data_IF_170586916935
#
_entry.id   IF_170586916935
#
_cell.length_a   1.000
_cell.length_b   1.000
_cell.length_c   1.000
_cell.angle_alpha   90.00
_cell.angle_beta   90.00
_cell.angle_gamma   90.00
#
_symmetry.space_group_name_H-M   'P 1'
#
loop_
_entity.id
_entity.type
_entity.pdbx_description
1 polymer ?
#
# COMPACT_ATOMS: atom_id res chain seq x y z
N UNK A 1 -14.17 -22.84 52.18
CA UNK A 1 -14.74 -22.42 53.59
C UNK A 1 -13.80 -21.57 54.16
N UNK A 2 -14.61 -20.23 54.18
CA UNK A 2 -14.74 -19.09 55.92
C UNK A 2 -12.87 -18.71 55.76
N UNK A 3 -12.66 -17.61 55.80
CA UNK A 3 -13.28 -16.19 56.13
C UNK A 3 -12.96 -14.98 55.18
N UNK A 4 -13.61 -14.05 54.50
CA UNK A 4 -13.33 -12.71 54.17
C UNK A 4 -13.55 -12.19 55.41
N UNK A 5 -12.80 -11.12 55.52
CA UNK A 5 -12.71 -9.97 56.74
C UNK A 5 -12.44 -8.82 56.06
N UNK A 6 -13.11 -7.91 55.76
CA UNK A 6 -13.15 -6.46 55.10
C UNK A 6 -12.81 -5.84 56.65
N UNK A 7 -12.21 -4.88 56.96
CA UNK A 7 -11.87 -3.70 57.44
C UNK A 7 -11.34 -2.72 57.05
N UNK A 8 -12.40 -1.90 57.06
CA UNK A 8 -12.31 -0.15 56.20
C UNK A 8 -12.19 0.32 57.84
N UNK A 9 -11.16 1.20 58.34
CA UNK A 9 -11.32 2.35 59.58
C UNK A 9 -9.60 3.38 58.95
N UNK A 10 -10.93 4.44 58.99
CA UNK A 10 -10.38 5.76 58.14
C UNK A 10 -9.17 6.31 58.62
N UNK A 11 -8.69 7.24 57.69
CA UNK A 11 -8.20 8.55 58.20
C UNK A 11 -7.41 8.90 59.22
N UNK A 12 -5.94 9.48 59.39
CA UNK A 12 -5.34 10.37 59.35
C UNK A 12 -4.39 11.00 58.25
N UNK A 13 -5.25 12.03 57.30
CA UNK A 13 -4.45 13.02 56.95
C UNK A 13 -2.64 13.37 57.46
N UNK A 14 -1.53 12.77 57.34
CA UNK A 14 -0.56 13.96 56.79
C UNK A 14 -0.21 14.34 55.91
N UNK A 15 -0.49 15.53 55.28
CA UNK A 15 0.07 16.90 54.22
C UNK A 15 1.29 17.02 54.53
N UNK A 16 2.08 16.25 53.79
CA UNK A 16 3.53 16.76 53.54
C UNK A 16 2.97 16.82 52.43
N UNK A 17 3.43 18.47 52.15
CA UNK A 17 3.84 19.54 51.05
C UNK A 17 4.01 18.91 50.01
N UNK A 18 3.46 19.04 48.71
CA UNK A 18 4.16 18.77 47.11
C UNK A 18 5.65 19.86 46.89
N UNK A 19 6.56 18.50 47.18
CA UNK A 19 7.89 19.08 46.40
C UNK A 19 7.16 18.55 44.99
N UNK A 20 7.44 19.75 44.88
CA UNK A 20 7.81 20.61 43.32
C UNK A 20 8.62 19.85 42.32
N UNK A 21 7.88 18.78 42.25
CA UNK A 21 8.23 18.31 40.80
C UNK A 21 8.17 18.64 39.57
N UNK A 22 9.13 20.10 39.25
CA UNK A 22 8.55 20.21 37.88
C UNK A 22 8.50 19.32 37.07
N UNK A 23 7.08 20.03 36.26
CA UNK A 23 6.90 18.88 35.36
C UNK A 23 7.76 19.08 34.50
N UNK A 24 8.97 18.43 33.83
CA UNK A 24 9.48 18.36 32.47
C UNK A 24 8.01 18.10 31.82
N UNK A 25 7.75 19.32 31.19
CA UNK A 25 7.59 19.02 29.56
C UNK A 25 8.30 18.49 28.79
N UNK A 26 8.84 17.19 28.62
CA UNK A 26 9.82 16.75 27.83
C UNK A 26 9.12 16.97 26.39
N UNK A 27 9.27 17.82 25.94
CA UNK A 27 9.24 18.31 24.11
C UNK A 27 8.81 17.13 23.60
N UNK A 28 7.53 16.26 23.05
CA UNK A 28 7.56 15.48 22.25
C UNK A 28 7.63 16.34 21.09
N UNK A 29 8.36 16.28 20.47
CA UNK A 29 8.89 16.18 19.21
C UNK A 29 7.75 15.95 18.52
N UNK A 30 6.46 16.52 18.30
CA UNK A 30 5.71 16.16 17.65
C UNK A 30 6.43 16.18 16.07
N UNK A 31 7.10 15.85 15.68
CA UNK A 31 7.39 15.09 13.93
C UNK A 31 5.96 15.46 13.56
N UNK A 32 5.23 16.51 13.15
CA UNK A 32 4.37 16.17 12.09
C UNK A 32 4.71 16.01 11.19
N UNK A 33 4.12 14.59 10.94
CA UNK A 33 4.46 14.31 9.53
C UNK A 33 3.30 14.75 8.73
N UNK A 34 4.21 15.78 8.09
CA UNK A 34 3.24 16.73 6.70
C UNK A 34 2.71 15.50 5.82
N UNK A 35 1.29 15.92 6.30
CA UNK A 35 0.60 14.63 5.30
C UNK A 35 1.34 15.45 3.76
N UNK A 36 2.54 15.07 3.39
CA UNK A 36 2.77 15.13 2.07
C UNK A 36 1.45 14.06 1.67
N UNK A 37 0.76 14.51 0.91
CA UNK A 37 -0.43 14.07 0.26
C UNK A 37 0.32 13.27 -0.64
N UNK A 38 0.75 12.09 -0.52
CA UNK A 38 1.09 11.06 -1.48
C UNK A 38 0.12 11.04 -2.56
N UNK A 39 0.33 12.34 -3.48
CA UNK A 39 -0.29 12.30 -5.03
C UNK A 39 -0.38 10.91 -5.00
N UNK A 40 -0.94 9.91 -4.91
CA UNK A 40 -0.64 7.94 -5.36
C UNK A 40 -0.80 8.33 -7.09
N UNK A 41 0.27 8.68 -7.45
CA UNK A 41 0.55 8.96 -9.02
C UNK A 41 -0.55 7.78 -9.34
N UNK A 42 -1.62 7.68 -9.93
CA UNK A 42 -2.48 6.94 -10.22
C UNK A 42 -1.52 5.54 -11.54
N UNK A 43 -0.18 5.75 -11.74
CA UNK A 43 0.40 4.59 -12.35
C UNK A 43 -0.11 3.02 -12.01
N UNK A 44 -1.21 2.84 -11.85
CA UNK A 44 -1.75 1.42 -11.82
C UNK A 44 -3.05 1.71 -12.82
N UNK A 45 -3.60 2.59 -13.29
CA UNK A 45 -4.76 2.56 -14.10
C UNK A 45 -4.61 2.99 -15.46
N UNK A 46 -3.52 3.20 -15.97
CA UNK A 46 -3.45 3.64 -17.44
C UNK A 46 -4.27 3.51 -18.08
N UNK A 47 -4.82 2.27 -19.00
CA UNK A 47 -5.96 1.94 -19.74
C UNK A 47 -7.29 2.16 -18.88
N UNK A 48 -7.61 2.50 -17.80
CA UNK A 48 -9.15 2.66 -17.24
C UNK A 48 -9.89 3.81 -17.55
N UNK A 49 -8.65 5.13 -17.78
CA UNK A 49 -9.09 6.56 -17.96
C UNK A 49 -9.72 6.42 -19.57
N UNK A 50 -9.13 5.24 -20.47
CA UNK A 50 -9.30 4.73 -22.30
C UNK A 50 -11.12 4.28 -22.47
N UNK A 51 -10.82 3.63 -21.52
CA UNK A 51 -12.03 2.49 -21.65
C UNK A 51 -13.08 2.81 -20.79
N UNK A 52 -13.38 3.43 -19.47
CA UNK A 52 -14.43 4.35 -19.67
C UNK A 52 -15.15 5.16 -20.64
N UNK A 53 -14.15 6.07 -21.68
CA UNK A 53 -14.68 6.58 -22.40
C UNK A 53 -15.23 6.06 -23.70
N UNK A 54 -15.27 4.62 -23.33
CA UNK A 54 -15.94 3.43 -24.82
C UNK A 54 -17.38 3.01 -24.47
N UNK A 55 -18.26 2.93 -25.18
CA UNK A 55 -19.21 2.33 -25.05
C UNK A 55 -19.85 0.97 -25.00
N UNK A 56 -19.90 0.42 -23.45
CA UNK A 56 -19.73 -1.03 -23.52
C UNK A 56 -21.34 -1.84 -23.27
N UNK A 57 -21.37 -2.82 -23.19
CA UNK A 57 -22.47 -3.77 -23.21
C UNK A 57 -22.49 -3.75 -21.79
N UNK A 58 -24.10 -4.18 -21.53
CA UNK A 58 -23.85 -4.78 -19.89
C UNK A 58 -23.06 -6.01 -19.68
N UNK A 59 -22.74 -6.80 -20.71
CA UNK A 59 -21.99 -7.81 -20.70
C UNK A 59 -20.32 -7.77 -20.67
N UNK A 60 -20.04 -6.68 -21.25
CA UNK A 60 -18.64 -6.55 -21.17
C UNK A 60 -18.34 -5.10 -20.05
N UNK A 61 -19.51 -4.84 -19.68
CA UNK A 61 -18.73 -4.06 -18.16
C UNK A 61 -18.74 -5.11 -17.19
N UNK A 62 -19.68 -6.24 -17.23
CA UNK A 62 -19.72 -7.15 -16.21
C UNK A 62 -18.10 -7.81 -15.93
N UNK A 63 -17.82 -8.05 -17.21
CA UNK A 63 -16.28 -8.84 -17.86
C UNK A 63 -15.44 -8.33 -17.10
N UNK A 64 -15.41 -6.91 -17.99
CA UNK A 64 -14.13 -5.96 -17.15
C UNK A 64 -13.93 -5.35 -15.81
N UNK A 65 -15.03 -5.44 -14.72
CA UNK A 65 -15.57 -5.01 -13.84
C UNK A 65 -14.37 -6.41 -12.99
N UNK A 66 -15.14 -7.71 -13.67
CA UNK A 66 -14.25 -9.15 -12.72
C UNK A 66 -12.73 -8.56 -13.33
N UNK A 67 -12.13 -8.57 -14.29
CA UNK A 67 -10.80 -8.40 -14.75
C UNK A 67 -10.13 -6.94 -14.03
N UNK A 68 -10.56 -6.35 -13.69
CA UNK A 68 -10.15 -5.34 -12.68
C UNK A 68 -10.32 -5.55 -11.40
N UNK A 69 -10.79 -6.27 -10.76
CA UNK A 69 -10.70 -6.98 -9.54
C UNK A 69 -9.98 -7.98 -9.51
N UNK A 70 -10.08 -8.62 -10.22
CA UNK A 70 -8.90 -9.58 -10.23
C UNK A 70 -7.43 -8.93 -10.32
N UNK A 71 -7.19 -8.54 -11.53
CA UNK A 71 -5.76 -7.19 -11.64
C UNK A 71 -5.35 -6.42 -10.12
N UNK A 72 -6.48 -6.03 -9.50
CA UNK A 72 -6.38 -5.27 -8.26
C UNK A 72 -6.02 -6.43 -6.97
N UNK A 73 -6.49 -7.74 -7.24
CA UNK A 73 -6.22 -8.57 -6.23
C UNK A 73 -4.67 -8.60 -6.44
N UNK A 74 -4.07 -8.91 -7.25
CA UNK A 74 -3.21 -9.68 -8.34
C UNK A 74 -2.55 -8.41 -7.72
N UNK A 75 -2.33 -7.28 -7.87
CA UNK A 75 -1.57 -6.20 -7.39
C UNK A 75 -1.57 -6.26 -6.39
N UNK A 76 -2.15 -5.77 -5.77
CA UNK A 76 -2.17 -5.39 -3.87
C UNK A 76 -0.81 -6.54 -3.37
N UNK A 77 -0.95 -8.68 -3.71
CA UNK A 77 -0.45 -9.39 -3.21
C UNK A 77 1.42 -8.95 -3.84
N UNK A 78 1.31 -8.22 -4.84
CA UNK A 78 2.53 -8.33 -5.17
C UNK A 78 3.48 -6.84 -4.81
N UNK A 79 2.46 -5.61 -4.55
CA UNK A 79 2.84 -4.77 -3.73
C UNK A 79 2.98 -4.83 -2.44
N UNK A 80 2.31 -5.85 -1.73
CA UNK A 80 3.28 -6.72 -0.21
C UNK A 80 4.00 -7.15 -0.53
N UNK A 81 4.34 -8.31 -1.39
CA UNK A 81 5.81 -9.35 -1.02
C UNK A 81 6.69 -8.18 -1.66
N UNK A 82 6.65 -7.15 -2.06
CA UNK A 82 7.79 -6.25 -2.76
C UNK A 82 8.12 -5.47 -1.73
N UNK A 83 7.25 -5.08 -0.46
CA UNK A 83 6.83 -4.42 0.73
C UNK A 83 7.80 -5.16 2.08
N UNK A 84 7.63 -6.30 1.52
CA UNK A 84 8.34 -7.51 2.63
C UNK A 84 9.97 -7.78 2.50
N UNK A 85 10.11 -7.59 1.04
CA UNK A 85 11.40 -7.54 0.35
C UNK A 85 11.94 -6.33 0.95
N UNK A 86 11.66 -5.00 0.37
CA UNK A 86 12.34 -4.26 1.00
C UNK A 86 12.65 -3.88 2.67
N UNK A 87 11.60 -4.23 3.11
CA UNK A 87 12.23 -4.67 5.18
C UNK A 87 12.86 -5.41 5.04
N UNK A 88 13.01 -6.74 4.60
CA UNK A 88 14.35 -7.94 4.74
C UNK A 88 15.57 -7.11 4.16
N UNK A 89 15.23 -6.37 3.03
CA UNK A 89 16.19 -5.43 2.70
C UNK A 89 16.93 -4.49 3.89
N UNK A 90 16.43 -3.92 4.76
CA UNK A 90 16.58 -2.93 5.33
C UNK A 90 17.10 -3.48 6.74
N UNK A 91 16.98 -4.95 6.97
CA UNK A 91 16.98 -5.29 8.14
C UNK A 91 18.63 -6.00 7.82
N UNK A 92 18.98 -6.38 6.46
CA UNK A 92 20.51 -6.51 6.12
C UNK A 92 21.51 -5.46 6.08
N UNK A 93 20.91 -4.42 6.07
CA UNK A 93 21.60 -3.16 6.70
C UNK A 93 21.75 -2.81 7.67
N UNK A 94 21.47 -3.31 8.84
CA UNK A 94 21.37 -2.83 10.22
C UNK A 94 22.34 -3.99 11.10
N UNK A 95 22.76 -5.00 10.03
CA UNK A 95 23.41 -6.17 10.48
C UNK A 95 25.22 -5.25 10.89
N UNK A 96 26.05 -5.92 11.87
CA UNK A 96 27.34 -5.46 12.03
C UNK A 96 28.65 -5.04 10.86
N UNK A 97 27.74 -6.07 10.19
CA UNK A 97 28.73 -6.57 8.77
C UNK A 97 27.93 -6.27 7.73
N UNK A 98 28.12 -5.60 6.45
CA UNK A 98 27.85 -5.65 5.15
C UNK A 98 27.88 -6.94 4.74
N UNK A 99 26.54 -7.22 4.26
CA UNK A 99 27.06 -8.57 3.46
C UNK A 99 26.57 -8.19 2.12
N UNK A 100 26.93 -7.66 0.92
CA UNK A 100 26.84 -7.46 -0.29
C UNK A 100 26.34 -8.03 -1.27
N UNK A 101 26.43 -10.01 -1.09
CA UNK A 101 25.75 -10.30 -1.77
C UNK A 101 24.45 -10.67 -1.85
N UNK A 102 24.12 -10.82 -0.46
CA UNK A 102 22.68 -10.86 0.02
C UNK A 102 21.72 -9.54 0.06
N UNK A 103 22.30 -8.24 -0.17
CA UNK A 103 22.45 -6.97 -0.50
C UNK A 103 21.30 -7.29 -2.08
N UNK A 104 22.58 -7.92 -2.88
CA UNK A 104 22.27 -7.79 -4.51
C UNK A 104 21.09 -8.82 -4.48
N UNK A 105 21.24 -9.86 -3.92
CA UNK A 105 20.26 -10.83 -4.32
C UNK A 105 18.50 -10.33 -4.01
N UNK A 106 18.53 -9.89 -2.72
CA UNK A 106 17.15 -8.95 -2.41
C UNK A 106 16.77 -7.88 -3.31
N UNK A 107 17.97 -7.28 -3.66
CA UNK A 107 17.40 -6.15 -5.10
C UNK A 107 16.89 -7.00 -5.97
N UNK A 108 17.88 -8.02 -6.70
CA UNK A 108 17.54 -8.42 -7.99
C UNK A 108 15.70 -9.17 -7.74
N UNK A 109 15.62 -9.84 -6.68
CA UNK A 109 14.24 -10.20 -6.18
C UNK A 109 13.08 -8.92 -6.08
N UNK A 110 13.20 -7.91 -5.02
CA UNK A 110 12.36 -6.77 -5.62
C UNK A 110 12.14 -6.07 -6.86
N UNK A 111 13.22 -6.43 -8.10
CA UNK A 111 13.31 -5.76 -9.21
C UNK A 111 12.27 -7.10 -10.23
N UNK A 112 12.44 -8.43 -10.21
CA UNK A 112 11.91 -9.18 -10.59
C UNK A 112 10.30 -8.82 -9.83
N UNK A 113 10.02 -8.64 -8.85
CA UNK A 113 8.93 -8.58 -8.37
C UNK A 113 7.92 -7.59 -8.81
N UNK A 114 8.60 -6.56 -9.52
CA UNK A 114 8.47 -5.39 -9.67
C UNK A 114 8.26 -5.53 -11.42
N UNK A 115 8.70 -6.28 -12.00
CA UNK A 115 8.78 -6.53 -13.31
C UNK A 115 7.53 -7.22 -13.60
N UNK A 116 7.60 -8.40 -12.84
CA UNK A 116 5.99 -8.98 -12.45
C UNK A 116 5.13 -8.28 -12.53
N UNK A 117 4.75 -7.31 -12.10
CA UNK A 117 3.55 -6.48 -11.19
C UNK A 117 3.39 -5.54 -12.80
N UNK A 118 4.57 -4.94 -13.55
CA UNK A 118 4.44 -4.39 -14.58
C UNK A 118 4.07 -5.27 -15.64
N UNK A 119 4.24 -6.53 -15.47
CA UNK A 119 4.14 -7.90 -17.00
C UNK A 119 2.37 -7.87 -16.66
N UNK A 120 1.96 -8.06 -15.43
CA UNK A 120 0.44 -8.42 -15.19
C UNK A 120 -0.23 -7.84 -15.41
N UNK A 121 0.03 -6.26 -15.92
CA UNK A 121 -1.08 -4.90 -16.74
C UNK A 121 -1.14 -5.15 -17.78
N UNK A 122 -0.04 -5.40 -18.72
CA UNK A 122 0.23 -6.05 -19.85
C UNK A 122 -0.85 -7.43 -20.05
N UNK A 123 -1.03 -8.20 -19.09
CA UNK A 123 -1.88 -9.35 -19.17
C UNK A 123 -3.19 -9.27 -18.84
N UNK A 124 -3.33 -7.90 -18.20
CA UNK A 124 -5.02 -7.36 -17.91
C UNK A 124 -5.09 -6.64 -19.63
N UNK A 125 -4.17 -5.98 -20.01
CA UNK A 125 -4.52 -5.39 -21.19
C UNK A 125 -5.07 -5.98 -22.31
N UNK A 126 -4.38 -7.14 -22.57
CA UNK A 126 -4.73 -8.05 -23.71
C UNK A 126 -5.59 -8.74 -23.13
N UNK A 127 -6.25 -9.23 -21.83
CA UNK A 127 -7.51 -10.08 -21.69
C UNK A 127 -8.37 -8.70 -22.09
N UNK A 128 -8.60 -7.75 -21.69
CA UNK A 128 -9.11 -6.32 -22.26
C UNK A 128 -9.45 -6.14 -23.56
N UNK A 129 -8.38 -6.49 -24.44
CA UNK A 129 -9.10 -6.51 -25.56
C UNK A 129 -9.33 -7.61 -26.28
N UNK A 130 -9.57 -8.63 -25.51
CA UNK A 130 -10.84 -9.59 -25.88
C UNK A 130 -12.12 -9.73 -25.74
N UNK A 131 -12.18 -8.91 -24.37
CA UNK A 131 -13.66 -8.62 -24.62
C UNK A 131 -14.46 -7.66 -24.99
N UNK A 132 -13.76 -6.43 -25.91
CA UNK A 132 -13.79 -5.42 -26.69
C UNK A 132 -13.98 -6.17 -28.11
N UNK A 133 -15.26 -5.25 -28.65
CA UNK A 133 -15.26 -5.49 -30.39
C UNK A 133 -14.41 -5.14 -31.27
N UNK A 134 -13.93 -5.26 -32.22
CA UNK A 134 -12.97 -5.06 -33.44
C UNK A 134 -13.00 -3.31 -33.24
N UNK A 135 -14.09 -2.52 -33.49
CA UNK A 135 -14.51 -0.84 -33.97
C UNK A 135 -14.26 -0.69 -32.34
N UNK A 136 -14.40 -1.24 -30.67
CA UNK A 136 -14.44 -0.38 -29.97
C UNK A 136 -12.15 -0.69 -29.73
N UNK A 137 -11.61 -1.40 -30.11
CA UNK A 137 -10.41 -1.99 -29.98
C UNK A 137 -9.50 -1.06 -30.89
N UNK A 138 -10.20 -0.34 -31.89
CA UNK A 138 -9.69 0.87 -32.99
C UNK A 138 -9.49 2.04 -31.84
N UNK A 139 -10.68 2.48 -31.39
CA UNK A 139 -11.65 3.68 -30.05
C UNK A 139 -10.52 3.73 -29.03
N UNK A 140 -10.15 2.36 -28.43
CA UNK A 140 -9.45 2.33 -27.47
C UNK A 140 -7.73 2.41 -27.49
N UNK A 141 -7.87 2.20 -28.03
CA UNK A 141 -6.31 2.47 -29.26
C UNK A 141 -5.89 3.85 -29.07
N UNK A 142 -6.84 4.43 -30.21
CA UNK A 142 -6.57 6.01 -30.35
C UNK A 142 -6.94 6.64 -29.28
N UNK A 143 -7.68 6.12 -27.79
CA UNK A 143 -7.61 6.92 -26.72
C UNK A 143 -6.39 7.16 -25.89
N UNK A 144 -6.02 5.44 -25.94
CA UNK A 144 -4.71 5.14 -24.79
C UNK A 144 -3.55 5.99 -25.43
N UNK A 145 -3.48 5.55 -26.52
CA UNK A 145 -2.25 7.26 -27.36
C UNK A 145 -2.32 8.50 -26.98
N UNK A 146 -3.69 8.71 -27.29
CA UNK A 146 -3.88 10.20 -26.36
C UNK A 146 -3.55 10.10 -25.62
N UNK A 147 -3.67 9.46 -24.28
CA UNK A 147 -3.52 9.89 -23.21
C UNK A 147 -1.98 9.22 -22.49
N UNK A 148 -1.53 9.29 -23.49
CA UNK A 148 0.25 8.87 -23.67
C UNK A 148 0.94 10.11 -23.72
N UNK A 149 0.55 10.87 -24.90
CA UNK A 149 1.35 12.23 -25.42
C UNK A 149 0.58 13.44 -24.47
N UNK A 150 0.12 13.44 -23.12
CA UNK A 150 0.02 14.33 -22.34
C UNK A 150 0.42 13.86 -20.73
#
# INVERSE_FOLDING_TARGET
MKKVALFILLFTVTMAAPSLVVAEEGKRCEKSYSKHTMKHHKKGYLFYGAISKLELSPKQKAEFAKLKLSYKKEKIKAESRIKILEVELKELLLKESLDLDSIRAKLEHIEKEKAELRFARYRALKELMSILTPKQRKEFREKLLYGLYR
#
